data_IF_540707453172
#
_entry.id   IF_540707453172
#
_cell.length_a   1.000
_cell.length_b   1.000
_cell.length_c   1.000
_cell.angle_alpha   90.00
_cell.angle_beta   90.00
_cell.angle_gamma   90.00
#
_symmetry.space_group_name_H-M   'P 1'
#
loop_
_entity.id
_entity.type
_entity.pdbx_description
1 polymer ?
#
# COMPACT_ATOMS: atom_id res chain seq x y z
N UNK A 1 21.74 10.29 -43.88
CA UNK A 1 21.67 9.16 -42.71
C UNK A 1 21.49 10.31 -41.79
N UNK A 2 20.05 10.33 -41.19
CA UNK A 2 19.68 10.76 -40.04
C UNK A 2 18.78 9.91 -39.07
N UNK A 3 18.58 9.05 -38.47
CA UNK A 3 17.96 8.30 -37.63
C UNK A 3 18.39 8.04 -36.84
N UNK A 4 19.85 7.72 -36.02
CA UNK A 4 20.71 7.26 -34.84
C UNK A 4 20.78 7.91 -34.17
N UNK A 5 20.16 9.47 -33.93
CA UNK A 5 20.39 9.94 -32.35
C UNK A 5 19.05 10.37 -32.23
N UNK A 6 18.09 10.60 -32.97
CA UNK A 6 16.33 10.59 -32.27
C UNK A 6 16.38 8.94 -31.68
N UNK A 7 16.81 7.61 -32.08
CA UNK A 7 16.79 6.76 -31.37
C UNK A 7 17.56 6.10 -30.15
N UNK A 8 18.21 6.93 -30.09
CA UNK A 8 19.51 7.10 -28.75
C UNK A 8 18.76 8.00 -27.89
N UNK A 9 18.11 9.11 -28.09
CA UNK A 9 17.55 10.11 -27.00
C UNK A 9 15.98 9.34 -26.64
N UNK A 10 15.34 8.45 -27.50
CA UNK A 10 13.85 7.57 -27.50
C UNK A 10 14.62 6.48 -26.35
N UNK A 11 15.40 5.99 -26.54
CA UNK A 11 16.42 5.00 -25.52
C UNK A 11 16.22 5.07 -24.29
N UNK A 12 17.45 6.30 -24.13
CA UNK A 12 17.34 7.01 -22.71
C UNK A 12 16.11 7.07 -21.61
N UNK A 13 15.29 8.00 -22.77
CA UNK A 13 13.93 8.57 -21.39
C UNK A 13 12.87 7.03 -21.37
N UNK A 14 12.95 6.02 -21.89
CA UNK A 14 12.50 5.55 -21.76
C UNK A 14 13.05 4.17 -20.74
N UNK A 15 14.23 4.31 -20.51
CA UNK A 15 15.15 3.40 -18.68
C UNK A 15 14.62 4.38 -18.28
N UNK A 16 14.78 5.80 -17.91
CA UNK A 16 14.98 6.66 -17.23
C UNK A 16 13.75 6.44 -16.69
N UNK A 17 12.49 6.36 -17.24
CA UNK A 17 10.99 6.37 -17.10
C UNK A 17 10.81 5.44 -16.40
N UNK A 18 11.55 3.77 -16.49
CA UNK A 18 11.10 2.60 -16.28
C UNK A 18 11.75 2.50 -14.96
N UNK A 19 13.12 2.99 -14.76
CA UNK A 19 13.83 3.06 -13.39
C UNK A 19 13.11 4.21 -11.93
N UNK A 20 12.37 5.08 -12.82
CA UNK A 20 11.40 6.33 -12.15
C UNK A 20 10.09 5.21 -11.41
N UNK A 21 9.34 4.45 -12.02
CA UNK A 21 8.41 3.47 -11.81
C UNK A 21 8.60 2.70 -10.91
N UNK A 22 10.11 1.70 -11.42
CA UNK A 22 10.38 0.75 -10.25
C UNK A 22 10.88 1.22 -9.15
N UNK A 23 11.47 2.48 -9.05
CA UNK A 23 11.92 2.90 -7.13
C UNK A 23 10.13 3.24 -6.68
N UNK A 24 9.33 3.70 -7.77
CA UNK A 24 7.71 4.20 -7.28
C UNK A 24 7.52 2.65 -6.45
N UNK A 25 7.28 2.08 -7.05
CA UNK A 25 6.43 0.57 -7.14
C UNK A 25 7.14 -0.26 -5.49
N UNK A 26 8.34 0.26 -6.10
CA UNK A 26 9.30 -0.46 -4.83
C UNK A 26 9.22 0.06 -3.57
N UNK A 27 8.94 1.58 -3.15
CA UNK A 27 8.86 2.39 -2.34
C UNK A 27 7.82 1.92 -1.69
N UNK A 28 6.36 2.13 -2.11
CA UNK A 28 5.76 1.55 -2.00
C UNK A 28 5.25 0.29 -1.53
N UNK A 29 6.06 -0.53 -2.04
CA UNK A 29 5.88 -2.22 -1.51
C UNK A 29 6.68 -1.78 -0.15
N UNK A 30 8.16 -1.39 0.22
CA UNK A 30 8.47 -1.23 1.22
C UNK A 30 8.10 -0.73 2.08
N UNK A 31 7.20 0.50 1.88
CA UNK A 31 6.01 0.98 2.59
C UNK A 31 5.21 0.21 3.60
N UNK A 32 4.54 -0.26 2.57
CA UNK A 32 3.26 -1.98 2.81
C UNK A 32 4.16 -2.78 3.99
N UNK A 33 5.37 -3.37 3.72
CA UNK A 33 5.84 -3.89 4.67
C UNK A 33 5.95 -3.40 5.72
N UNK A 34 6.33 -2.00 5.99
CA UNK A 34 6.95 -1.56 7.02
C UNK A 34 5.41 -1.13 7.89
N UNK A 35 4.47 -0.71 7.58
CA UNK A 35 3.04 -0.65 8.13
C UNK A 35 2.21 -2.09 8.49
N UNK A 36 2.65 -3.62 8.42
CA UNK A 36 2.98 -4.62 8.48
C UNK A 36 3.52 -5.08 9.74
N UNK A 37 4.64 -4.50 9.71
CA UNK A 37 5.95 -4.62 11.05
C UNK A 37 5.80 -4.10 11.97
N UNK A 38 4.93 -2.71 11.82
CA UNK A 38 4.61 -1.90 12.84
C UNK A 38 3.12 -2.30 13.30
N UNK A 39 2.21 -2.73 12.41
CA UNK A 39 1.15 -3.42 13.14
C UNK A 39 1.48 -4.92 14.51
N UNK A 40 2.33 -5.58 13.74
CA UNK A 40 2.84 -6.87 14.74
C UNK A 40 2.94 -6.31 15.44
N UNK A 41 3.73 -5.43 16.19
CA UNK A 41 4.62 -4.49 16.94
C UNK A 41 3.74 -3.81 17.93
N UNK A 42 2.77 -3.10 17.27
CA UNK A 42 1.96 -2.56 17.94
C UNK A 42 0.25 -3.59 18.68
N UNK A 43 0.33 -4.43 18.02
CA UNK A 43 -0.45 -5.19 18.60
C UNK A 43 -0.51 -5.84 19.91
N UNK A 44 0.61 -5.61 20.99
CA UNK A 44 0.76 -6.22 22.21
C UNK A 44 0.35 -5.06 23.20
N UNK A 45 0.86 -3.94 22.48
CA UNK A 45 0.56 -2.54 23.64
C UNK A 45 -1.07 -2.17 23.43
N UNK A 46 -1.51 -2.27 22.30
CA UNK A 46 -2.64 -1.89 21.87
C UNK A 46 -3.85 -2.96 22.26
N UNK A 47 -3.40 -4.08 23.02
CA UNK A 47 -4.21 -5.55 23.21
C UNK A 47 -4.16 -5.17 24.53
N UNK A 48 -3.45 -4.39 25.80
CA UNK A 48 -3.35 -3.84 26.56
C UNK A 48 -4.17 -2.71 27.56
N UNK A 49 -4.03 -1.80 26.52
CA UNK A 49 -4.41 -0.45 26.63
C UNK A 49 -6.18 0.00 26.22
N UNK A 50 -6.17 -1.51 25.57
CA UNK A 50 -8.36 -1.48 25.02
C UNK A 50 -8.75 -2.69 25.64
N UNK A 51 -7.67 -3.51 26.70
CA UNK A 51 -8.11 -4.77 27.56
C UNK A 51 -8.50 -5.51 26.49
N UNK A 52 -8.04 -6.12 25.17
CA UNK A 52 -8.17 -7.14 24.21
C UNK A 52 -8.49 -8.33 24.88
N UNK A 53 -9.29 -9.39 25.01
CA UNK A 53 -9.24 -10.40 24.99
C UNK A 53 -8.41 -11.28 23.66
N UNK A 54 -7.44 -12.63 24.05
CA UNK A 54 -6.54 -13.08 23.23
C UNK A 54 -7.81 -13.26 21.58
N UNK A 55 -8.97 -13.20 21.70
CA UNK A 55 -9.75 -13.65 21.13
C UNK A 55 -10.08 -12.23 19.85
N UNK A 56 -9.97 -11.59 20.61
CA UNK A 56 -10.13 -9.76 19.51
C UNK A 56 -8.89 -9.46 19.44
N UNK A 57 -8.18 -9.57 19.74
CA UNK A 57 -6.43 -9.68 19.51
C UNK A 57 -6.05 -10.78 17.81
N UNK A 58 -6.61 -12.05 18.21
CA UNK A 58 -6.59 -12.30 16.84
C UNK A 58 -7.54 -11.90 15.85
N UNK A 59 -8.94 -11.63 16.27
CA UNK A 59 -9.31 -11.17 14.71
C UNK A 59 -9.06 -9.86 14.18
N UNK A 60 -8.48 -8.73 15.19
CA UNK A 60 -8.07 -7.96 14.73
C UNK A 60 -6.72 -8.31 13.76
N UNK A 61 -5.64 -9.20 13.94
CA UNK A 61 -4.56 -9.70 13.19
C UNK A 61 -5.33 -10.46 11.83
N UNK A 62 -6.03 -11.03 12.19
CA UNK A 62 -7.12 -11.85 10.90
C UNK A 62 -7.69 -10.80 9.86
N UNK A 63 -8.31 -9.65 10.15
CA UNK A 63 -8.96 -8.99 9.21
C UNK A 63 -7.89 -7.96 8.67
N UNK A 64 -6.74 -7.41 9.58
CA UNK A 64 -5.44 -6.86 8.84
C UNK A 64 -5.34 -8.05 7.72
N UNK A 65 -5.01 -9.02 7.86
CA UNK A 65 -4.69 -10.03 7.24
C UNK A 65 -5.02 -10.13 5.52
N UNK A 66 -6.62 -10.54 5.95
CA UNK A 66 -7.68 -10.31 5.47
C UNK A 66 -8.11 -8.93 4.17
N UNK A 67 -7.83 -8.41 5.00
CA UNK A 67 -8.25 -6.71 4.06
C UNK A 67 -7.32 -6.10 3.29
N UNK A 68 -5.64 -7.59 3.77
CA UNK A 68 -4.72 -6.94 2.76
C UNK A 68 -4.66 -7.54 1.48
N UNK A 69 -4.78 -8.87 1.58
CA UNK A 69 -5.12 -9.67 0.34
C UNK A 69 -6.08 -9.40 -0.51
N UNK A 70 -7.70 -9.28 -0.17
CA UNK A 70 -8.49 -8.53 -0.87
C UNK A 70 -7.85 -7.18 -1.20
N UNK A 71 -7.05 -6.18 -0.85
CA UNK A 71 -6.22 -4.87 -1.34
C UNK A 71 -5.48 -5.18 -2.74
N UNK A 72 -4.80 -6.01 -1.94
CA UNK A 72 -3.88 -6.62 -3.47
C UNK A 72 -4.44 -7.03 -4.77
N UNK A 73 -6.26 -8.25 -4.34
CA UNK A 73 -6.26 -8.24 -5.39
C UNK A 73 -6.86 -7.17 -6.24
N UNK A 74 -7.88 -6.36 -5.54
CA UNK A 74 -8.39 -4.90 -5.98
C UNK A 74 -7.72 -4.17 -7.15
N UNK A 75 -6.34 -3.94 -5.91
CA UNK A 75 -5.21 -3.18 -6.68
C UNK A 75 -4.42 -4.16 -8.06
N UNK A 76 -3.93 -5.01 -8.06
CA UNK A 76 -3.50 -5.95 -8.95
C UNK A 76 -4.64 -5.64 -10.21
N UNK A 77 -6.18 -5.59 -10.42
CA UNK A 77 -7.10 -5.90 -11.48
C UNK A 77 -7.26 -3.78 -11.66
N UNK A 78 -6.95 -3.12 -10.25
CA UNK A 78 -7.07 -1.96 -10.67
C UNK A 78 -5.90 -1.38 -12.00
N UNK A 79 -5.13 -1.77 -11.40
CA UNK A 79 -3.80 -1.03 -11.86
C UNK A 79 -3.89 -1.85 -13.59
N UNK A 80 -4.11 -2.84 -13.79
CA UNK A 80 -3.84 -3.33 -15.13
C UNK A 80 -5.20 -2.66 -16.13
N UNK A 81 -6.24 -2.58 -15.28
CA UNK A 81 -7.81 -1.89 -16.02
C UNK A 81 -7.77 -0.40 -16.26
N UNK A 82 -6.92 0.70 -15.42
CA UNK A 82 -6.80 1.79 -15.17
C UNK A 82 -5.44 2.44 -14.92
N UNK A 83 -4.62 1.55 -15.32
CA UNK A 83 -3.08 1.85 -15.02
C UNK A 83 -2.77 2.61 -13.39
N UNK A 84 -1.28 2.71 -13.33
CA UNK A 84 -0.70 2.75 -12.05
C UNK A 84 -1.20 4.04 -11.19
N UNK A 85 -0.98 5.08 -12.13
CA UNK A 85 -0.87 6.32 -11.71
C UNK A 85 -2.63 7.04 -11.34
N UNK A 86 -3.54 6.39 -11.79
CA UNK A 86 -5.13 6.81 -11.43
C UNK A 86 -5.09 6.10 -10.37
N UNK A 87 -5.28 4.54 -10.07
CA UNK A 87 -5.54 3.49 -8.68
C UNK A 87 -4.75 4.09 -8.05
N UNK A 88 -3.90 4.78 -7.42
CA UNK A 88 -2.91 5.33 -6.78
C UNK A 88 -3.08 6.58 -6.18
N UNK A 89 -3.76 7.57 -7.31
CA UNK A 89 -4.42 9.06 -6.72
C UNK A 89 -5.76 8.52 -5.99
N UNK A 90 -6.68 8.00 -6.53
CA UNK A 90 -7.97 7.11 -5.87
C UNK A 90 -7.95 6.34 -4.54
N UNK A 91 -6.57 5.87 -4.16
CA UNK A 91 -6.75 4.82 -3.01
C UNK A 91 -5.81 5.39 -2.35
N UNK A 92 -5.31 6.45 -2.20
CA UNK A 92 -4.34 7.16 -1.29
C UNK A 92 -5.17 7.89 -0.45
N UNK A 93 -6.00 8.93 -0.65
CA UNK A 93 -7.53 9.31 -0.06
C UNK A 93 -8.15 8.42 0.64
N UNK A 94 -8.18 7.47 0.28
CA UNK A 94 -8.80 6.33 0.86
C UNK A 94 -8.36 5.60 2.21
N UNK A 95 -7.18 5.34 2.15
CA UNK A 95 -5.96 5.29 2.67
C UNK A 95 -6.49 6.04 4.31
N UNK A 96 -5.91 7.65 4.34
CA UNK A 96 -5.69 8.70 4.83
C UNK A 96 -7.21 8.80 5.18
N UNK A 97 -8.70 8.60 4.76
CA UNK A 97 -9.75 8.32 5.37
C UNK A 97 -9.71 7.32 6.64
N UNK A 98 -9.57 6.19 6.08
CA UNK A 98 -8.97 5.06 6.97
C UNK A 98 -8.71 5.18 8.11
N UNK A 99 -7.33 5.80 7.95
CA UNK A 99 -6.27 5.79 8.99
C UNK A 99 -7.06 7.03 9.85
N UNK A 100 -7.68 8.22 9.48
CA UNK A 100 -8.31 8.85 10.25
C UNK A 100 -9.62 8.09 11.03
N UNK A 101 -10.13 7.42 10.57
CA UNK A 101 -11.47 7.10 11.28
C UNK A 101 -10.92 5.94 11.92
N UNK A 102 -10.16 5.04 12.23
CA UNK A 102 -9.41 4.26 12.76
C UNK A 102 -8.60 5.29 14.37
N UNK A 103 -7.77 6.28 14.14
CA UNK A 103 -7.34 7.69 15.26
C UNK A 103 -8.43 7.77 15.99
N UNK A 104 -9.28 8.22 15.39
CA UNK A 104 -11.27 8.28 15.99
C UNK A 104 -11.69 7.52 16.56
N UNK A 105 -11.61 6.11 16.97
CA UNK A 105 -12.23 4.69 17.47
C UNK A 105 -12.08 4.96 18.66
N UNK A 106 -13.61 4.83 19.69
CA UNK A 106 -12.96 4.82 21.16
C UNK A 106 -12.90 3.44 21.24
N UNK A 107 -12.83 2.56 20.82
CA UNK A 107 -13.15 1.08 21.29
C UNK A 107 -13.04 -0.04 20.01
N UNK A 108 -12.70 -1.03 20.39
CA UNK A 108 -12.47 -2.26 19.50
C UNK A 108 -13.72 -2.67 18.48
N UNK A 109 -14.96 -2.63 19.68
CA UNK A 109 -16.20 -2.39 19.00
C UNK A 109 -17.09 -2.04 19.67
#
# INVERSE_FOLDING_TARGET
>A
MPSTANDAHAGSTGTRLAWLMLIALSTGFTLSQAFRTVAAIMGPPLAQELGLSKQQLGLWAATFHFSFGLMQLIFGVSIDLWGVRRTILAAFPMAVLGAVVSALAPSFG
#
